data_IF_336903955801
#
_entry.id   IF_336903955801
#
_cell.length_a   1.000
_cell.length_b   1.000
_cell.length_c   1.000
_cell.angle_alpha   90.00
_cell.angle_beta   90.00
_cell.angle_gamma   90.00
#
_symmetry.space_group_name_H-M   'P 1'
#
loop_
_entity.id
_entity.type
_entity.pdbx_description
1 polymer ?
#
# COMPACT_ATOMS: atom_id res chain seq x y z
N UNK A 1 16.34 -6.82 -1.08
CA UNK A 1 14.30 -6.58 -1.44
C UNK A 1 14.77 -5.23 -2.04
N UNK A 2 13.64 -5.22 -2.96
CA UNK A 2 13.72 -4.19 -3.56
C UNK A 2 12.75 -3.38 -2.57
N UNK A 3 12.72 -1.48 -2.28
CA UNK A 3 12.03 -0.82 -1.69
C UNK A 3 11.61 -0.26 -2.31
N UNK A 4 10.22 0.29 -2.51
CA UNK A 4 9.38 0.78 -3.34
C UNK A 4 9.11 1.89 -2.75
N UNK A 5 9.25 3.20 -3.08
CA UNK A 5 9.49 4.76 -2.88
C UNK A 5 8.15 5.43 -3.47
N UNK A 6 7.78 5.29 -4.49
CA UNK A 6 6.85 6.35 -5.38
C UNK A 6 5.70 5.21 -5.80
N UNK A 7 4.55 5.80 -6.94
CA UNK A 7 3.72 5.26 -7.45
C UNK A 7 4.24 4.70 -8.79
N UNK A 8 5.35 5.08 -9.52
CA UNK A 8 5.80 4.93 -10.69
C UNK A 8 6.75 3.82 -10.60
N UNK A 9 7.31 4.10 -8.89
CA UNK A 9 8.51 2.53 -8.85
C UNK A 9 7.63 1.35 -8.64
N UNK A 10 6.01 1.53 -8.00
CA UNK A 10 5.05 0.45 -7.83
C UNK A 10 4.76 -0.05 -9.60
N UNK A 11 3.89 0.63 -9.90
CA UNK A 11 3.63 0.70 -11.31
C UNK A 11 4.92 -0.38 -12.27
N UNK A 12 6.12 0.43 -12.39
CA UNK A 12 7.13 -0.11 -13.12
C UNK A 12 7.50 -2.09 -11.66
N UNK A 13 7.31 -1.89 -10.96
CA UNK A 13 7.41 -3.10 -10.25
C UNK A 13 6.64 -4.51 -11.01
N UNK A 14 5.22 -4.04 -11.01
CA UNK A 14 4.21 -4.41 -11.74
C UNK A 14 4.64 -5.29 -13.50
N UNK A 15 5.33 -4.54 -13.41
CA UNK A 15 5.63 -4.24 -15.38
C UNK A 15 5.05 -3.43 -16.31
N UNK A 16 4.77 -2.40 -15.29
CA UNK A 16 4.26 -1.24 -16.48
C UNK A 16 2.70 -1.01 -16.17
N UNK A 17 1.95 -0.13 -16.70
CA UNK A 17 0.46 0.70 -16.63
C UNK A 17 -0.29 -0.45 -16.62
N UNK A 18 0.24 -1.60 -17.87
CA UNK A 18 -0.97 -2.37 -18.72
C UNK A 18 -0.66 -3.61 -17.64
N UNK A 19 0.12 -4.14 -17.30
CA UNK A 19 0.39 -5.50 -16.22
C UNK A 19 -0.11 -5.06 -15.06
N UNK A 20 -0.12 -3.81 -13.94
CA UNK A 20 -0.83 -3.61 -13.51
C UNK A 20 -2.24 -3.20 -13.73
N UNK A 21 -2.84 -3.06 -14.59
CA UNK A 21 -4.15 -3.16 -14.22
C UNK A 21 -4.73 -4.12 -15.54
N UNK A 22 -4.14 -5.42 -15.61
CA UNK A 22 -4.60 -6.02 -15.96
C UNK A 22 -4.43 -7.34 -14.33
N UNK A 23 -3.18 -6.91 -14.08
CA UNK A 23 -3.37 -8.19 -12.75
C UNK A 23 -4.44 -7.23 -11.31
N UNK A 24 -5.11 -6.50 -11.29
CA UNK A 24 -5.68 -5.85 -10.52
C UNK A 24 -7.23 -5.85 -11.18
N UNK A 25 -7.59 -6.49 -12.35
CA UNK A 25 -8.68 -6.50 -13.35
C UNK A 25 -9.06 -4.89 -13.21
N UNK A 26 -8.43 -3.90 -13.71
CA UNK A 26 -8.67 -2.77 -13.62
C UNK A 26 -8.71 -1.89 -14.86
N UNK A 27 -9.00 -0.64 -15.57
CA UNK A 27 -8.82 -0.03 -16.68
C UNK A 27 -7.13 0.50 -16.43
N UNK A 28 -6.41 0.49 -17.76
CA UNK A 28 -5.02 1.30 -18.11
C UNK A 28 -5.03 2.68 -17.83
N UNK A 29 -6.27 3.40 -17.43
CA UNK A 29 -6.66 4.58 -17.57
C UNK A 29 -6.66 5.16 -15.94
N UNK A 30 -7.28 3.76 -15.08
CA UNK A 30 -7.44 4.31 -14.02
C UNK A 30 -5.56 4.01 -12.63
N UNK A 31 -5.18 3.39 -13.66
CA UNK A 31 -3.57 3.22 -13.28
C UNK A 31 -2.65 5.12 -13.59
N UNK A 32 -3.13 5.26 -14.48
CA UNK A 32 -2.68 6.52 -15.16
C UNK A 32 -3.05 7.65 -14.60
N UNK A 33 -4.41 7.89 -14.03
CA UNK A 33 -4.91 8.76 -13.05
C UNK A 33 -4.22 8.30 -11.82
N UNK A 34 -4.08 7.29 -10.92
CA UNK A 34 -3.04 7.45 -10.14
C UNK A 34 -1.91 7.79 -10.14
N UNK A 35 -1.09 7.98 -11.07
CA UNK A 35 0.12 8.46 -10.98
C UNK A 35 -0.23 10.22 -11.50
N UNK A 36 -1.35 10.63 -12.31
CA UNK A 36 -1.52 12.05 -12.37
C UNK A 36 -1.84 12.53 -11.32
N UNK A 37 -2.55 12.02 -10.22
CA UNK A 37 -3.48 12.10 -9.27
C UNK A 37 -1.74 12.78 -8.31
N UNK A 38 -1.36 11.53 -8.37
CA UNK A 38 0.01 11.06 -7.01
C UNK A 38 -0.57 10.52 -6.39
N UNK A 39 -1.72 9.35 -6.05
CA UNK A 39 -2.42 8.83 -5.30
C UNK A 39 -3.26 7.59 -5.91
N UNK A 40 -3.19 6.75 -5.05
CA UNK A 40 -3.59 5.50 -5.34
C UNK A 40 -5.10 5.47 -4.63
N UNK A 41 -6.13 4.40 -4.95
CA UNK A 41 -7.24 4.80 -4.62
C UNK A 41 -7.55 3.42 -3.33
N UNK A 42 -7.96 4.09 -1.97
CA UNK A 42 -7.64 3.60 -1.32
C UNK A 42 -7.94 1.72 -0.82
N UNK A 43 -8.89 1.32 -1.71
CA UNK A 43 -9.62 0.26 -1.91
C UNK A 43 -8.45 -0.63 -2.72
N UNK A 44 -6.82 -0.52 -2.99
CA UNK A 44 -6.44 -1.05 -3.34
C UNK A 44 -4.87 -0.98 -2.77
N UNK A 45 -4.71 0.02 -1.35
CA UNK A 45 -3.60 0.07 -0.42
C UNK A 45 -3.49 -1.75 0.64
N UNK A 46 -4.22 -2.39 0.99
CA UNK A 46 -4.23 -3.33 1.55
C UNK A 46 -3.31 -5.15 0.30
N UNK A 47 -4.50 -4.63 -0.64
CA UNK A 47 -4.02 -5.90 -1.73
C UNK A 47 -2.92 -5.52 -2.28
N UNK A 48 -2.29 -4.45 -2.55
CA UNK A 48 -0.74 -3.90 -3.43
C UNK A 48 0.33 -3.95 -2.18
N UNK A 49 0.24 -3.92 -0.66
CA UNK A 49 0.91 -4.23 0.10
C UNK A 49 1.35 -5.59 0.36
N UNK A 50 0.38 -6.41 0.38
CA UNK A 50 0.16 -8.08 0.59
C UNK A 50 0.99 -8.53 -0.58
N UNK A 51 0.80 -8.02 -1.98
CA UNK A 51 1.25 -8.59 -2.89
C UNK A 51 3.03 -8.39 -3.14
N UNK A 52 2.83 -6.73 -2.98
CA UNK A 52 4.61 -6.04 -3.05
C UNK A 52 5.45 -7.08 -1.73
N UNK A 53 5.03 -7.48 -0.33
CA UNK A 53 5.60 -8.36 0.12
C UNK A 53 5.57 -9.66 0.11
N UNK A 54 4.44 -9.89 -0.63
CA UNK A 54 4.62 -12.02 -0.94
C UNK A 54 5.60 -12.11 -2.40
N UNK A 55 5.89 -10.88 -2.84
CA UNK A 55 6.88 -10.74 -4.24
C UNK A 55 8.39 -10.09 -3.99
N UNK A 56 8.55 -10.65 -2.29
CA UNK A 56 9.62 -10.75 -1.74
C UNK A 56 10.27 -8.93 -1.79
N UNK A 57 9.44 -7.64 -1.94
CA UNK A 57 9.67 -6.38 -1.94
C UNK A 57 8.46 -5.80 -0.88
N UNK A 58 9.19 -3.99 -0.23
CA UNK A 58 8.77 -3.18 0.20
C UNK A 58 7.92 -2.41 0.08
N UNK A 59 6.98 -1.67 0.53
CA UNK A 59 6.69 -0.44 -0.46
C UNK A 59 6.36 0.76 1.09
N UNK A 60 6.99 1.74 0.63
CA UNK A 60 6.96 3.26 1.79
C UNK A 60 5.20 3.28 1.94
N UNK A 61 4.48 3.58 2.73
CA UNK A 61 3.90 4.05 3.15
C UNK A 61 3.11 5.38 2.61
N UNK A 62 4.10 6.37 2.21
CA UNK A 62 3.75 7.14 1.79
C UNK A 62 3.10 7.46 0.08
N UNK A 63 3.28 5.99 -0.62
CA UNK A 63 3.20 5.78 -1.83
C UNK A 63 1.38 6.04 -1.71
N UNK A 64 0.98 5.05 -0.67
CA UNK A 64 -0.37 4.77 0.15
C UNK A 64 -1.14 6.43 0.39
N UNK A 65 -0.39 7.27 0.52
CA UNK A 65 -0.77 8.76 0.63
C UNK A 65 -0.34 8.85 2.74
N UNK A 66 0.36 7.52 3.08
CA UNK A 66 -0.32 7.83 4.84
C UNK A 66 0.94 8.29 5.73
N UNK A 67 0.65 9.19 6.24
CA UNK A 67 2.10 10.20 7.11
C UNK A 67 2.32 9.24 7.91
N UNK A 68 3.68 9.54 8.46
CA UNK A 68 4.07 9.26 9.29
C UNK A 68 3.45 8.82 10.63
N UNK A 69 2.53 9.45 11.30
CA UNK A 69 2.00 9.13 12.64
C UNK A 69 0.58 7.91 12.00
N UNK A 70 0.31 8.13 10.99
CA UNK A 70 -0.34 6.94 10.41
C UNK A 70 -0.45 5.78 10.24
N UNK A 71 1.43 5.24 9.78
CA UNK A 71 2.30 4.32 9.59
C UNK A 71 2.48 3.73 10.86
N UNK A 72 3.10 4.62 11.83
CA UNK A 72 3.20 3.95 13.45
C UNK A 72 2.25 3.32 13.75
N UNK A 73 0.97 4.11 13.66
CA UNK A 73 -0.13 3.33 14.33
C UNK A 73 -0.57 2.40 13.42
N UNK A 74 -0.27 1.86 12.52
CA UNK A 74 -0.70 0.38 12.16
C UNK A 74 0.08 -0.51 12.86
N UNK A 75 1.25 -0.45 13.66
CA UNK A 75 1.82 -1.47 13.90
C UNK A 75 1.88 -1.50 15.86
N UNK A 76 1.40 -0.23 15.97
CA UNK A 76 1.21 -0.37 17.60
C UNK A 76 0.52 -1.50 18.04
N UNK A 77 1.23 -2.24 19.33
CA UNK A 77 0.74 -3.31 20.11
C UNK A 77 -0.78 -2.66 20.33
N UNK A 78 -1.78 -3.07 20.49
CA UNK A 78 -2.80 -3.47 21.28
C UNK A 78 -2.61 -3.62 22.53
N UNK A 79 -2.67 -2.58 23.61
CA UNK A 79 -2.17 -2.80 24.97
C UNK A 79 -3.62 -3.24 24.77
N UNK A 80 -3.10 -4.49 25.81
CA UNK A 80 -4.66 -5.38 26.70
C UNK A 80 -5.53 -4.24 27.07
N UNK A 81 -6.60 -4.13 27.07
CA UNK A 81 -7.17 -3.34 28.14
C UNK A 81 -7.40 -4.33 28.94
N UNK A 82 -6.46 -3.80 29.69
CA UNK A 82 -6.33 -4.36 31.45
C UNK A 82 -7.84 -4.24 31.91
N UNK A 83 -8.37 -5.41 31.79
CA UNK A 83 -9.78 -6.00 33.00
C UNK A 83 -9.48 -5.69 34.04
N UNK A 84 -8.95 -4.86 34.86
CA UNK A 84 -8.81 -4.33 36.10
C UNK A 84 -10.36 -4.57 36.46
N UNK A 85 -11.04 -5.25 36.95
CA UNK A 85 -12.40 -5.05 37.92
C UNK A 85 -11.85 -5.94 38.82
N UNK A 86 -11.48 -5.16 40.01
CA UNK A 86 -11.09 -6.11 41.51
C UNK A 86 -12.97 -6.40 42.06
N UNK A 87 -12.75 -7.94 42.15
CA UNK A 87 -13.47 -8.02 43.91
C UNK A 87 -13.68 -9.73 43.55
#
# INVERSE_FOLDING_TARGET
MKHISSIHELVEFFGGDTALADHLDISQSAVAHWKIRGRIAAGWHLRLLAEVHARGATVCPSVFGLTKQQFEGLFRPLESSGEVVAA
#
